data_IF_210007918163
#
_entry.id   IF_210007918163
#
_cell.length_a   1.000
_cell.length_b   1.000
_cell.length_c   1.000
_cell.angle_alpha   90.00
_cell.angle_beta   90.00
_cell.angle_gamma   90.00
#
_symmetry.space_group_name_H-M   'P 1'
#
loop_
_entity.id
_entity.type
_entity.pdbx_description
1 polymer ?
#
# COMPACT_ATOMS: atom_id res chain seq x y z
N UNK A 1 20.70 2.41 13.17
CA UNK A 1 20.38 0.99 11.92
C UNK A 1 21.09 -0.21 12.94
N UNK A 2 20.97 -0.49 13.96
CA UNK A 2 22.17 -1.48 14.30
C UNK A 2 21.27 -2.68 15.04
N UNK A 3 20.40 -2.61 14.95
CA UNK A 3 19.20 -4.02 15.75
C UNK A 3 18.26 -4.34 14.85
N UNK A 4 18.52 -4.97 13.31
CA UNK A 4 17.36 -4.98 12.53
C UNK A 4 17.12 -6.67 12.87
N UNK A 5 18.07 -7.61 12.95
CA UNK A 5 18.16 -8.63 13.30
C UNK A 5 17.53 -9.24 14.84
N UNK A 6 17.58 -7.84 15.84
CA UNK A 6 16.80 -8.23 17.24
C UNK A 6 15.44 -7.90 16.88
N UNK A 7 14.93 -6.73 15.67
CA UNK A 7 13.62 -6.39 15.30
C UNK A 7 12.49 -7.71 14.94
N UNK A 8 13.51 -8.53 13.80
CA UNK A 8 12.92 -9.58 13.21
C UNK A 8 12.84 -10.87 14.54
N UNK A 9 13.89 -11.35 15.10
CA UNK A 9 13.51 -11.99 16.27
C UNK A 9 12.14 -12.17 17.43
N UNK A 10 12.39 -10.18 17.64
CA UNK A 10 10.84 -9.70 18.23
C UNK A 10 9.81 -10.14 17.78
N UNK A 11 9.27 -9.84 16.42
CA UNK A 11 8.32 -10.01 15.83
C UNK A 11 8.44 -11.68 15.57
N UNK A 12 9.10 -12.39 14.97
CA UNK A 12 8.66 -13.79 15.16
C UNK A 12 8.09 -14.23 16.22
N UNK A 13 8.92 -14.09 17.21
CA UNK A 13 8.34 -14.36 19.04
C UNK A 13 6.76 -13.78 18.99
N UNK A 14 6.69 -12.73 18.60
CA UNK A 14 5.41 -11.94 19.11
C UNK A 14 4.12 -12.61 18.52
N UNK A 15 4.41 -12.89 17.09
CA UNK A 15 3.84 -13.61 16.21
C UNK A 15 3.13 -14.85 15.69
N UNK A 16 4.46 -15.51 17.13
CA UNK A 16 4.71 -16.92 16.95
C UNK A 16 4.82 -17.67 15.32
N UNK A 17 5.96 -16.98 15.00
CA UNK A 17 6.34 -17.59 13.82
C UNK A 17 7.59 -17.69 13.43
N UNK A 18 8.17 -19.24 12.88
CA UNK A 18 9.22 -19.79 12.88
C UNK A 18 10.15 -19.06 11.48
N UNK A 19 11.70 -19.44 11.90
CA UNK A 19 12.32 -18.67 10.80
C UNK A 19 12.16 -19.79 9.32
N UNK A 20 11.74 -20.30 9.58
CA UNK A 20 11.28 -21.50 8.47
C UNK A 20 9.98 -21.21 7.77
N UNK A 21 8.95 -20.45 8.32
CA UNK A 21 8.24 -20.26 7.65
C UNK A 21 8.27 -18.59 7.24
N UNK A 22 9.41 -17.75 7.79
CA UNK A 22 9.51 -16.84 6.86
C UNK A 22 10.46 -16.96 5.66
N UNK A 23 11.33 -18.20 6.22
CA UNK A 23 12.01 -18.33 5.25
C UNK A 23 11.27 -18.42 3.58
N UNK A 24 10.37 -19.64 3.79
CA UNK A 24 9.58 -20.17 2.55
C UNK A 24 8.65 -18.62 2.58
N UNK A 25 8.06 -18.18 2.81
CA UNK A 25 7.57 -16.53 2.32
C UNK A 25 8.42 -15.61 1.63
N UNK A 26 9.48 -15.66 2.41
CA UNK A 26 10.80 -15.07 1.74
C UNK A 26 11.12 -15.39 -0.01
N UNK A 27 11.04 -16.61 -0.08
CA UNK A 27 11.52 -17.32 -0.92
C UNK A 27 12.99 -17.66 -1.00
N UNK A 28 13.36 -18.48 0.37
CA UNK A 28 15.03 -18.11 0.51
C UNK A 28 15.28 -19.37 1.06
N UNK A 29 16.72 -19.81 1.18
CA UNK A 29 16.93 -21.12 2.04
C UNK A 29 16.74 -20.35 3.34
N UNK A 30 16.61 -21.41 4.19
CA UNK A 30 16.42 -21.65 5.61
C UNK A 30 18.00 -20.95 6.66
N UNK A 31 19.06 -21.62 5.91
CA UNK A 31 20.33 -21.33 6.62
C UNK A 31 20.63 -19.75 6.11
N UNK A 32 20.60 -19.66 5.05
CA UNK A 32 20.92 -18.07 4.73
C UNK A 32 19.75 -16.93 5.65
N UNK A 33 18.77 -17.56 6.11
CA UNK A 33 17.87 -16.83 6.84
C UNK A 33 18.23 -16.63 8.30
N UNK A 34 18.55 -17.87 8.84
CA UNK A 34 19.26 -17.88 9.91
C UNK A 34 20.07 -17.25 10.07
N UNK A 35 21.28 -16.44 9.19
CA UNK A 35 22.91 -15.90 8.96
C UNK A 35 21.94 -14.27 9.36
N UNK A 36 20.90 -13.83 8.70
CA UNK A 36 20.03 -12.64 8.89
C UNK A 36 19.35 -12.66 10.03
N UNK A 37 18.81 -13.62 10.83
CA UNK A 37 17.65 -13.35 12.17
C UNK A 37 18.48 -13.73 13.08
N UNK A 38 19.84 -14.23 12.96
CA UNK A 38 21.08 -14.45 14.70
C UNK A 38 21.87 -13.32 13.91
N UNK A 39 21.69 -12.10 12.84
CA UNK A 39 22.72 -10.79 12.98
C UNK A 39 24.07 -11.44 12.65
N UNK A 40 24.99 -12.37 11.51
CA UNK A 40 25.44 -12.79 11.61
C UNK A 40 25.65 -12.44 10.53
N UNK A 41 24.57 -11.85 9.19
CA UNK A 41 24.78 -11.45 8.05
C UNK A 41 23.68 -10.03 8.14
N UNK A 42 24.18 -8.79 7.95
CA UNK A 42 23.66 -7.33 8.25
C UNK A 42 23.14 -6.95 6.48
N UNK A 43 21.59 -5.89 6.82
CA UNK A 43 21.53 -5.44 5.64
C UNK A 43 20.50 -6.76 5.40
N UNK A 44 19.23 -7.05 5.65
CA UNK A 44 18.31 -7.67 5.79
C UNK A 44 17.67 -7.26 4.50
N UNK A 45 17.68 -8.34 3.45
CA UNK A 45 16.91 -7.88 2.13
C UNK A 45 15.43 -7.41 2.00
N UNK A 46 15.31 -6.27 1.17
CA UNK A 46 13.55 -6.09 1.21
C UNK A 46 12.46 -6.94 1.17
N UNK A 47 12.96 -8.16 0.46
CA UNK A 47 12.16 -9.33 0.40
C UNK A 47 11.98 -9.85 2.14
N UNK A 48 13.03 -9.81 2.70
CA UNK A 48 12.26 -10.40 3.92
C UNK A 48 11.49 -9.90 4.93
N UNK A 49 11.74 -8.52 4.60
CA UNK A 49 10.86 -7.75 5.61
C UNK A 49 9.70 -7.28 4.68
N UNK A 50 9.36 -7.42 3.57
CA UNK A 50 8.21 -7.60 2.53
C UNK A 50 7.65 -8.85 3.18
N UNK A 51 8.15 -10.48 3.23
CA UNK A 51 7.73 -11.02 3.96
C UNK A 51 7.10 -11.41 5.07
N UNK A 52 8.02 -10.67 5.95
CA UNK A 52 7.98 -10.53 7.81
C UNK A 52 6.54 -9.69 7.72
N UNK A 53 6.26 -8.68 6.78
CA UNK A 53 5.20 -7.63 7.13
C UNK A 53 3.97 -8.29 6.18
N UNK A 54 3.81 -9.35 5.22
CA UNK A 54 2.97 -10.15 4.72
C UNK A 54 2.42 -10.98 6.05
N UNK A 55 3.45 -11.21 6.50
CA UNK A 55 2.90 -12.26 7.87
C UNK A 55 2.41 -11.48 9.06
N UNK A 56 2.48 -10.77 9.67
CA UNK A 56 2.42 -9.90 10.35
C UNK A 56 1.78 -8.17 10.73
N UNK A 57 1.47 -7.85 9.46
CA UNK A 57 0.81 -6.56 9.56
C UNK A 57 1.68 -5.68 10.36
N UNK A 58 2.99 -5.38 10.80
CA UNK A 58 3.39 -4.80 11.98
C UNK A 58 4.38 -3.96 11.33
N UNK A 59 3.65 -2.24 11.69
CA UNK A 59 3.74 -1.21 11.02
C UNK A 59 5.47 -0.56 11.37
N UNK A 60 5.41 -1.20 12.57
CA UNK A 60 6.95 -0.99 12.76
C UNK A 60 8.19 -1.53 12.11
N UNK A 61 7.94 -2.23 10.62
CA UNK A 61 8.69 -2.37 9.40
C UNK A 61 8.50 -1.72 8.31
N UNK A 62 7.58 -0.65 8.82
CA UNK A 62 7.33 0.65 7.54
C UNK A 62 7.93 1.50 8.12
N UNK A 63 7.99 1.92 9.17
CA UNK A 63 9.28 2.76 10.31
C UNK A 63 10.28 2.80 9.53
N UNK A 64 10.93 1.31 9.90
CA UNK A 64 11.97 0.67 9.57
C UNK A 64 12.49 1.31 8.39
N UNK A 65 11.43 0.87 7.33
CA UNK A 65 11.93 1.14 5.73
C UNK A 65 11.81 2.29 5.29
N UNK A 66 10.85 3.08 5.56
CA UNK A 66 10.79 4.44 5.13
C UNK A 66 11.31 5.60 6.18
N UNK A 67 11.67 4.94 7.51
CA UNK A 67 12.70 6.16 8.61
C UNK A 67 11.38 7.10 8.89
N UNK A 68 11.49 8.11 9.46
CA UNK A 68 10.41 8.95 9.79
C UNK A 68 10.02 9.83 9.08
N UNK A 69 9.98 9.61 7.59
CA UNK A 69 8.53 9.73 6.62
C UNK A 69 7.52 9.60 7.29
N UNK A 70 6.61 10.87 6.93
CA UNK A 70 4.95 10.39 7.04
C UNK A 70 4.61 9.47 5.49
N UNK A 71 4.27 8.32 6.12
CA UNK A 71 3.74 7.27 5.07
C UNK A 71 2.68 7.11 5.27
N UNK A 72 2.28 6.72 3.77
CA UNK A 72 0.34 6.58 3.93
C UNK A 72 0.77 5.10 2.85
N UNK A 73 0.45 4.17 4.03
CA UNK A 73 0.66 2.77 3.49
C UNK A 73 -1.26 2.54 2.81
N UNK A 74 -1.00 2.23 1.68
CA UNK A 74 -2.38 1.92 1.05
C UNK A 74 -2.14 0.13 0.26
N UNK A 75 -3.02 -0.80 0.85
CA UNK A 75 -2.79 -2.22 0.24
C UNK A 75 -3.61 -1.88 -1.56
N UNK A 76 -2.79 -2.12 -2.46
CA UNK A 76 -2.56 -1.94 -3.93
C UNK A 76 -4.00 -2.76 -4.47
N UNK A 77 -5.07 -1.99 -4.54
CA UNK A 77 -5.97 -2.89 -5.81
C UNK A 77 -5.37 -4.33 -5.99
N UNK A 78 -5.89 -5.44 -5.93
CA UNK A 78 -5.62 -6.35 -6.99
C UNK A 78 -6.18 -5.97 -8.37
N UNK A 79 -5.68 -6.41 -9.44
CA UNK A 79 -5.77 -6.05 -10.75
C UNK A 79 -6.83 -6.36 -10.95
N UNK A 80 -7.74 -5.30 -11.66
CA UNK A 80 -8.95 -5.73 -11.83
C UNK A 80 -9.66 -6.48 -11.88
N UNK A 81 -11.00 -7.52 -11.50
CA UNK A 81 -11.37 -8.62 -11.97
C UNK A 81 -11.74 -8.27 -13.52
N UNK A 82 -11.51 -9.45 -14.22
CA UNK A 82 -11.95 -9.40 -15.99
C UNK A 82 -13.84 -8.30 -15.80
N UNK A 83 -14.48 -8.61 -15.19
CA UNK A 83 -15.65 -8.45 -15.21
C UNK A 83 -15.87 -7.23 -14.37
N UNK A 84 -15.27 -6.26 -14.51
CA UNK A 84 -15.62 -4.49 -14.33
C UNK A 84 -16.48 -4.60 -14.76
N UNK A 85 -17.87 -4.35 -14.17
CA UNK A 85 -19.45 -4.09 -14.45
C UNK A 85 -19.60 -2.76 -14.57
N UNK A 86 -20.02 -2.41 -15.78
CA UNK A 86 -20.58 -0.39 -16.06
C UNK A 86 -20.94 -0.01 -14.69
N UNK A 87 -21.76 -0.63 -13.88
CA UNK A 87 -22.38 -0.62 -12.48
C UNK A 87 -21.25 -0.14 -11.58
N UNK A 88 -20.41 -0.82 -11.49
CA UNK A 88 -19.32 -0.68 -10.51
C UNK A 88 -18.58 0.44 -11.05
N UNK A 89 -18.54 0.61 -12.62
CA UNK A 89 -17.43 1.37 -13.22
C UNK A 89 -18.19 2.75 -12.85
N UNK A 90 -19.58 2.74 -12.46
CA UNK A 90 -20.85 4.15 -12.01
C UNK A 90 -20.15 4.88 -10.72
N UNK A 91 -20.29 3.45 -10.20
CA UNK A 91 -20.04 3.70 -8.66
C UNK A 91 -18.97 4.30 -8.27
N UNK A 92 -17.64 3.85 -8.55
CA UNK A 92 -16.40 4.32 -8.51
C UNK A 92 -16.24 5.64 -8.92
N UNK A 93 -16.62 6.50 -10.27
CA UNK A 93 -16.90 7.48 -10.86
C UNK A 93 -17.45 8.28 -9.29
N UNK A 94 -18.56 7.88 -8.95
CA UNK A 94 -19.74 8.93 -8.48
C UNK A 94 -19.31 8.99 -6.59
N UNK A 95 -18.27 7.94 -6.22
CA UNK A 95 -17.40 8.32 -5.27
C UNK A 95 -15.88 9.44 -5.44
N UNK A 96 -15.34 8.62 -6.59
CA UNK A 96 -14.47 10.01 -7.04
C UNK A 96 -14.96 11.25 -7.66
N UNK A 97 -16.11 11.68 -7.76
CA UNK A 97 -16.53 12.81 -7.60
C UNK A 97 -16.71 13.53 -6.38
N UNK A 98 -16.92 13.05 -5.00
CA UNK A 98 -17.50 13.64 -3.86
C UNK A 98 -16.08 13.47 -3.47
N UNK A 99 -14.84 12.54 -3.75
CA UNK A 99 -13.52 12.64 -2.88
C UNK A 99 -13.37 13.81 -4.03
N UNK A 100 -13.30 14.86 -4.88
CA UNK A 100 -13.25 16.01 -5.40
C UNK A 100 -13.73 16.85 -4.87
N UNK A 101 -14.66 17.13 -4.35
CA UNK A 101 -15.36 17.76 -4.23
C UNK A 101 -15.19 17.80 -2.43
N UNK A 102 -15.17 17.13 -1.71
CA UNK A 102 -14.12 17.57 -0.33
C UNK A 102 -12.31 18.09 -0.59
N UNK A 103 -11.82 17.22 -1.69
CA UNK A 103 -10.57 18.12 -1.56
C UNK A 103 -10.37 19.49 -2.14
N UNK A 104 -11.76 19.77 -2.81
CA UNK A 104 -11.93 21.12 -2.93
C UNK A 104 -12.37 21.93 -1.88
N UNK A 105 -12.90 21.34 -1.05
CA UNK A 105 -13.82 22.26 0.20
C UNK A 105 -12.12 22.77 0.85
N UNK A 106 -11.15 21.61 1.23
CA UNK A 106 -9.77 21.72 1.66
C UNK A 106 -9.33 22.57 1.38
N UNK A 107 -9.21 22.72 0.28
CA UNK A 107 -8.33 24.04 -0.80
C UNK A 107 -8.74 25.25 -0.22
N UNK A 108 -10.28 25.44 -0.36
CA UNK A 108 -10.99 26.64 0.10
C UNK A 108 -10.61 27.15 1.24
N UNK A 109 -10.53 25.92 2.36
CA UNK A 109 -9.77 26.39 3.34
C UNK A 109 -9.04 26.39 3.38
N UNK A 110 -7.54 26.07 2.98
CA UNK A 110 -6.22 26.54 2.83
C UNK A 110 -5.90 27.71 2.28
N UNK A 111 -6.78 28.41 1.58
CA UNK A 111 -6.66 29.61 0.84
C UNK A 111 -7.34 30.63 1.44
N UNK A 112 -8.74 30.53 2.44
CA UNK A 112 -8.87 31.34 3.10
C UNK A 112 -7.57 31.71 4.77
N UNK A 113 -6.82 30.14 4.94
CA UNK A 113 -5.79 30.55 5.73
C UNK A 113 -6.37 30.55 7.52
N UNK A 114 -7.29 29.65 7.58
CA UNK A 114 -8.24 29.58 8.94
C UNK A 114 -8.46 27.83 8.37
N UNK A 115 -8.55 26.99 9.93
CA UNK A 115 -9.43 26.14 10.55
C UNK A 115 -10.46 26.66 11.20
N UNK A 116 -11.71 26.78 10.93
CA UNK A 116 -12.98 27.58 11.88
C UNK A 116 -13.50 25.82 12.67
N UNK A 117 -14.51 26.18 13.66
CA UNK A 117 -15.26 24.70 13.82
C UNK A 117 -15.96 24.03 13.06
N UNK A 118 -16.43 24.35 11.68
CA UNK A 118 -17.52 24.55 10.39
C UNK A 118 -16.21 23.01 9.86
N UNK A 119 -15.07 23.94 9.40
CA UNK A 119 -14.05 22.61 8.54
C UNK A 119 -13.72 21.63 9.25
N UNK A 120 -13.40 21.44 10.50
CA UNK A 120 -12.55 20.75 11.79
C UNK A 120 -13.90 19.26 11.32
N UNK A 121 -15.19 19.20 11.27
CA UNK A 121 -16.10 18.48 10.92
C UNK A 121 -15.82 17.82 9.37
N UNK A 122 -15.31 18.78 8.41
CA UNK A 122 -15.34 18.18 7.02
C UNK A 122 -13.62 17.56 7.18
N UNK A 123 -12.45 18.55 7.65
CA UNK A 123 -11.18 17.63 7.35
C UNK A 123 -11.09 16.70 8.58
N UNK A 124 -11.63 16.18 9.66
CA UNK A 124 -12.15 15.22 10.15
C UNK A 124 -12.85 13.82 9.03
N UNK A 125 -13.81 14.14 8.29
CA UNK A 125 -14.53 13.31 7.82
C UNK A 125 -13.36 13.10 6.91
N UNK A 126 -12.77 13.80 6.07
CA UNK A 126 -11.73 13.81 4.83
C UNK A 126 -10.38 12.41 5.81
N UNK A 127 -10.37 12.97 6.82
CA UNK A 127 -9.10 12.15 7.20
C UNK A 127 -9.09 10.88 7.70
N UNK A 128 -10.63 10.27 7.54
CA UNK A 128 -11.07 9.50 7.75
C UNK A 128 -11.47 8.53 6.32
N UNK A 129 -11.79 9.27 5.33
CA UNK A 129 -12.18 8.80 4.08
C UNK A 129 -11.12 9.06 2.73
N UNK A 130 -9.58 9.60 3.46
CA UNK A 130 -8.17 9.15 2.54
C UNK A 130 -7.94 8.66 2.07
N UNK A 131 -7.64 7.19 3.40
CA UNK A 131 -6.85 5.88 2.66
C UNK A 131 -8.18 5.15 1.43
N UNK A 132 -9.55 5.45 1.75
CA UNK A 132 -9.93 4.85 0.64
C UNK A 132 -10.25 5.86 -0.37
N UNK A 133 -10.10 6.82 -0.36
CA UNK A 133 -9.79 7.76 -1.89
C UNK A 133 -8.45 7.67 -2.58
N UNK A 134 -7.08 7.45 -1.59
CA UNK A 134 -6.03 6.96 -2.12
C UNK A 134 -6.08 5.45 -2.85
N UNK A 135 -6.71 4.56 -2.05
CA UNK A 135 -6.96 3.48 -2.55
C UNK A 135 -7.86 3.41 -4.04
N UNK A 136 -8.95 4.24 -4.17
CA UNK A 136 -9.72 4.40 -5.33
C UNK A 136 -9.08 4.94 -6.81
N UNK A 137 -8.01 6.12 -6.10
CA UNK A 137 -7.08 6.67 -7.46
C UNK A 137 -6.37 5.39 -7.86
N UNK A 138 -5.68 4.68 -7.27
CA UNK A 138 -5.08 3.82 -7.61
C UNK A 138 -6.16 2.60 -8.08
N UNK A 139 -7.13 2.22 -7.99
CA UNK A 139 -7.74 1.45 -9.06
C UNK A 139 -8.32 1.70 -10.12
N UNK A 140 -8.72 3.02 -10.36
CA UNK A 140 -8.90 3.94 -11.48
C UNK A 140 -7.29 4.23 -12.14
N UNK A 141 -6.81 4.38 -11.86
CA UNK A 141 -5.35 4.74 -12.65
C UNK A 141 -5.04 3.05 -13.55
N UNK A 142 -5.17 1.87 -12.71
CA UNK A 142 -5.08 0.69 -12.96
C UNK A 142 -5.73 -0.07 -13.98
N UNK A 143 -6.78 0.11 -13.94
CA UNK A 143 -8.10 0.21 -14.46
C UNK A 143 -8.29 0.66 -16.35
N UNK A 144 -7.62 1.84 -15.74
CA UNK A 144 -7.70 2.69 -17.23
C UNK A 144 -6.03 2.05 -18.71
N UNK A 145 -5.49 2.27 -17.42
CA UNK A 145 -4.03 1.68 -17.76
C UNK A 145 -4.03 0.16 -18.68
N UNK A 146 -4.92 -0.78 -17.95
CA UNK A 146 -4.94 -2.01 -18.64
C UNK A 146 -6.26 -1.45 -19.54
N UNK A 147 -6.81 -0.72 -19.34
CA UNK A 147 -7.72 -0.95 -20.85
C UNK A 147 -6.74 0.11 -22.20
N UNK A 148 -5.93 0.47 -21.92
CA UNK A 148 -5.19 1.22 -22.65
C UNK A 148 -3.98 -0.04 -23.40
N UNK A 149 -3.38 -0.70 -22.50
CA UNK A 149 -2.79 -1.71 -23.11
C UNK A 149 -3.30 -2.46 -23.62
N UNK A 150 -4.65 -3.10 -23.67
CA UNK A 150 -5.67 -4.01 -24.09
C UNK A 150 -6.19 -3.16 -25.50
N UNK A 151 -6.21 -1.91 -25.94
CA UNK A 151 -6.18 -1.33 -26.85
C UNK A 151 -5.36 -1.50 -28.19
N UNK A 152 -3.98 -1.49 -27.07
CA UNK A 152 -2.57 -1.27 -27.47
C UNK A 152 -2.80 -2.93 -28.78
N UNK A 153 -2.63 -3.80 -27.52
CA UNK A 153 -2.64 -5.16 -28.15
C UNK A 153 -3.46 -5.78 -28.95
N UNK A 154 -4.56 -5.41 -29.24
CA UNK A 154 -5.94 -5.25 -29.95
C UNK A 154 -5.98 -4.61 -31.28
N UNK A 155 -4.83 -3.48 -31.49
CA UNK A 155 -4.23 -2.83 -32.63
C UNK A 155 -3.05 -3.21 -33.48
N UNK A 156 -2.08 -4.42 -32.72
CA UNK A 156 -1.38 -5.33 -33.46
C UNK A 156 -1.90 -6.38 -34.04
N UNK A 157 -2.46 -6.49 -35.41
CA UNK A 157 -3.27 -7.44 -35.82
C UNK A 157 -1.69 -8.20 -36.23
N UNK A 158 -2.01 -9.74 -35.80
CA UNK A 158 -0.37 -10.49 -36.18
C UNK A 158 -0.14 -10.13 -37.53
N UNK A 159 1.24 -9.66 -37.37
CA UNK A 159 2.11 -9.74 -38.93
C UNK A 159 2.45 -11.18 -39.18
N UNK A 160 1.43 -11.79 -39.72
CA UNK A 160 2.07 -13.33 -40.99
C UNK A 160 2.03 -13.27 -42.22
#
# INVERSE_FOLDING_TARGET
>A
MEDEHLLVQDLLKRHNLSVSALAQAADMADSTLYEYTGGRRKNIPLRVWRALFELTEDVRILDLLTGRVEVFVVPMPKPAPEDVTAETLKRLIEKRKMDIECEQAILDILADGRVDRADREAIEQYRQAHPDAIRLDAQIYHTIMHHYERSLAAEEPEAQ
#
